data_IF_131370172920
#
_entry.id   IF_131370172920
#
_cell.length_a   1.000
_cell.length_b   1.000
_cell.length_c   1.000
_cell.angle_alpha   90.00
_cell.angle_beta   90.00
_cell.angle_gamma   90.00
#
_symmetry.space_group_name_H-M   'P 1'
#
loop_
_entity.id
_entity.type
_entity.pdbx_description
1 polymer ?
#
# COMPACT_ATOMS: atom_id res chain seq x y z
N UNK A 1 -8.49 -26.13 -1.32
CA UNK A 1 -8.26 -25.23 -0.59
C UNK A 1 -7.20 -23.91 -1.43
N UNK A 2 -7.71 -24.18 -2.88
CA UNK A 2 -6.38 -23.49 -3.53
C UNK A 2 -7.11 -21.93 -3.27
N UNK A 3 -8.19 -21.48 -3.22
CA UNK A 3 -8.28 -20.58 -2.93
C UNK A 3 -7.17 -19.20 -1.99
N UNK A 4 -6.24 -19.98 -0.91
CA UNK A 4 -5.65 -19.35 -0.13
C UNK A 4 -5.05 -18.74 -1.53
N UNK A 5 -3.81 -19.65 -1.75
CA UNK A 5 -2.63 -18.70 -2.79
C UNK A 5 -3.10 -18.14 -4.03
N UNK A 6 -4.41 -18.49 -4.34
CA UNK A 6 -4.88 -17.45 -5.54
C UNK A 6 -5.34 -16.07 -4.74
N UNK A 7 -5.68 -16.30 -3.78
CA UNK A 7 -6.10 -14.77 -2.89
C UNK A 7 -5.07 -14.22 -2.41
N UNK A 8 -4.27 -14.83 -2.16
CA UNK A 8 -2.59 -14.06 -1.64
C UNK A 8 -1.94 -13.24 -3.06
N UNK A 9 -1.87 -13.98 -4.04
CA UNK A 9 -1.71 -13.56 -5.66
C UNK A 9 -2.23 -12.51 -6.06
N UNK A 10 -3.59 -12.52 -6.04
CA UNK A 10 -4.35 -11.25 -6.16
C UNK A 10 -4.15 -10.14 -5.41
N UNK A 11 -4.85 -10.26 -4.26
CA UNK A 11 -3.94 -9.18 -3.03
C UNK A 11 -2.96 -8.75 -3.87
N UNK A 12 -1.49 -9.12 -3.87
CA UNK A 12 -0.14 -8.65 -4.49
C UNK A 12 -0.91 -7.75 -6.00
N UNK A 13 -1.37 -8.73 -6.76
CA UNK A 13 -1.43 -7.82 -8.31
C UNK A 13 -2.52 -6.64 -7.85
N UNK A 14 -3.25 -6.62 -6.81
CA UNK A 14 -4.04 -5.57 -6.29
C UNK A 14 -3.74 -4.50 -6.41
N UNK A 15 -2.64 -4.81 -5.14
CA UNK A 15 -1.79 -3.57 -4.27
C UNK A 15 -1.05 -3.14 -5.91
N UNK A 16 -0.13 -3.68 -6.86
CA UNK A 16 0.19 -3.09 -7.68
C UNK A 16 -0.93 -2.02 -8.41
N UNK A 17 -1.68 -2.93 -8.96
CA UNK A 17 -2.66 -1.93 -10.18
C UNK A 17 -3.47 -1.15 -9.42
N UNK A 18 -4.05 -1.04 -8.25
CA UNK A 18 -4.05 0.54 -7.70
C UNK A 18 -3.28 1.50 -7.32
N UNK A 19 -2.17 1.02 -6.90
CA UNK A 19 -1.12 1.74 -6.23
C UNK A 19 -0.55 2.78 -7.36
N UNK A 20 -0.08 2.07 -8.59
CA UNK A 20 0.12 2.04 -10.09
C UNK A 20 -0.85 3.47 -10.60
N UNK A 21 -2.10 2.72 -10.88
CA UNK A 21 -3.16 3.32 -11.72
C UNK A 21 -4.08 4.09 -10.82
N UNK A 22 -4.33 3.81 -10.10
CA UNK A 22 -5.17 4.62 -9.09
C UNK A 22 -4.52 5.69 -7.81
N UNK A 23 -3.96 5.23 -7.10
CA UNK A 23 -2.83 6.14 -6.32
C UNK A 23 -2.40 7.18 -6.91
N UNK A 24 -1.59 6.78 -7.81
CA UNK A 24 0.00 7.63 -8.40
C UNK A 24 -0.83 8.35 -9.86
N UNK A 25 -1.14 7.08 -10.95
CA UNK A 25 -1.35 8.09 -12.09
C UNK A 25 -2.67 8.96 -11.92
N UNK A 26 -3.62 8.80 -11.13
CA UNK A 26 -4.82 9.47 -10.90
C UNK A 26 -4.65 10.57 -9.53
N UNK A 27 -4.08 9.56 -8.64
CA UNK A 27 -3.53 10.74 -7.67
C UNK A 27 -2.84 11.82 -8.00
N UNK A 28 -2.11 11.85 -8.49
CA UNK A 28 -0.67 13.27 -8.89
C UNK A 28 -1.68 14.31 -9.56
N UNK A 29 -3.32 14.05 -10.11
CA UNK A 29 -4.21 15.48 -10.16
C UNK A 29 -5.23 16.00 -9.10
N UNK A 30 -4.70 17.19 -8.37
CA UNK A 30 -5.71 17.67 -7.52
C UNK A 30 -6.93 17.73 -7.25
N UNK A 31 -7.89 17.51 -8.44
CA UNK A 31 -8.48 17.39 -8.81
C UNK A 31 -9.69 16.06 -8.18
N UNK A 32 -8.27 14.95 -8.64
CA UNK A 32 -9.13 13.14 -7.86
C UNK A 32 -9.24 13.15 -6.61
N UNK A 33 -10.19 12.66 -6.40
CA UNK A 33 -10.01 11.30 -4.45
C UNK A 33 -8.88 11.14 -4.09
N UNK A 34 -8.37 10.75 -5.33
CA UNK A 34 -7.10 9.78 -4.87
C UNK A 34 -5.88 10.79 -4.53
N UNK A 35 -6.12 12.05 -4.52
CA UNK A 35 -4.91 12.97 -4.74
C UNK A 35 -4.39 13.01 -3.32
N UNK A 36 -4.53 12.79 -2.40
CA UNK A 36 -4.51 12.55 -1.05
C UNK A 36 -3.08 11.30 -1.17
N UNK A 37 -2.95 10.41 -1.64
CA UNK A 37 -2.23 9.60 -1.94
C UNK A 37 -0.91 10.07 -2.08
N UNK A 38 -0.96 11.21 -3.13
CA UNK A 38 0.41 11.81 -3.93
C UNK A 38 0.78 13.30 -3.18
N UNK A 39 -0.28 13.95 -2.63
CA UNK A 39 -0.05 15.16 -2.12
C UNK A 39 -0.11 15.27 -0.71
N UNK A 40 -0.53 14.47 -0.32
CA UNK A 40 -0.54 14.27 1.41
C UNK A 40 0.26 13.72 2.07
N UNK A 41 -0.22 12.33 1.58
CA UNK A 41 0.81 10.99 2.11
C UNK A 41 2.17 11.05 1.70
N UNK A 42 2.83 10.73 0.18
CA UNK A 42 4.19 10.92 -0.51
C UNK A 42 4.41 12.29 -0.11
N UNK A 43 4.39 13.36 0.18
CA UNK A 43 4.45 14.41 0.53
C UNK A 43 5.13 14.49 1.87
N UNK A 44 4.25 14.66 2.80
CA UNK A 44 4.50 14.25 4.08
C UNK A 44 5.61 13.37 4.76
N UNK A 45 5.53 11.93 3.82
CA UNK A 45 6.80 10.96 3.97
C UNK A 45 8.11 10.95 3.36
N UNK A 46 8.00 11.86 2.34
CA UNK A 46 9.33 12.15 1.56
C UNK A 46 10.09 13.44 2.89
N UNK A 47 9.12 14.66 3.16
CA UNK A 47 9.29 15.29 3.93
C UNK A 47 10.05 15.05 5.27
N UNK A 48 9.31 14.18 5.82
CA UNK A 48 9.82 13.83 7.53
C UNK A 48 10.20 12.27 7.06
N UNK A 49 11.40 12.04 6.44
CA UNK A 49 11.69 10.75 6.51
C UNK A 49 11.43 9.59 6.99
N UNK A 50 10.57 9.25 5.82
CA UNK A 50 9.48 7.67 5.51
C UNK A 50 8.41 8.48 6.63
N UNK A 51 8.74 9.12 8.00
CA UNK A 51 7.65 9.14 8.65
C UNK A 51 5.83 9.54 7.84
N UNK A 52 4.63 9.19 8.29
CA UNK A 52 3.48 10.25 8.35
C UNK A 52 2.84 10.16 9.55
N UNK A 53 2.62 11.54 9.74
CA UNK A 53 1.87 12.13 10.99
C UNK A 53 -0.15 11.27 11.33
N UNK A 54 -0.28 11.03 10.12
CA UNK A 54 -1.80 10.83 9.59
C UNK A 54 -1.64 9.87 10.33
N UNK A 55 -0.84 8.84 10.28
CA UNK A 55 -0.99 7.63 11.01
C UNK A 55 -1.47 7.57 12.42
N UNK A 56 -0.71 8.44 13.22
CA UNK A 56 -1.36 8.42 14.83
C UNK A 56 -2.40 9.07 14.92
N UNK A 57 -3.18 9.45 14.20
CA UNK A 57 -4.72 9.69 14.53
C UNK A 57 -5.68 8.39 14.28
N UNK A 58 -6.44 8.35 14.77
CA UNK A 58 -7.63 7.39 14.93
C UNK A 58 -8.24 7.46 13.51
N UNK A 59 -8.56 6.61 12.51
CA UNK A 59 -9.01 6.56 11.24
C UNK A 59 -10.56 7.11 10.96
N UNK A 60 -11.28 8.66 11.31
CA UNK A 60 -11.81 9.10 12.00
C UNK A 60 -12.12 10.43 11.88
N UNK A 61 -10.64 10.93 11.82
CA UNK A 61 -9.94 12.14 11.23
C UNK A 61 -10.43 12.18 9.69
N UNK A 62 -10.60 13.29 8.63
CA UNK A 62 -10.32 13.40 7.28
C UNK A 62 -9.01 13.66 6.98
N UNK A 63 -7.96 12.47 6.69
CA UNK A 63 -6.88 12.07 6.22
C UNK A 63 -6.52 11.09 5.11
N UNK A 64 -5.29 10.83 4.57
CA UNK A 64 -4.95 10.22 3.85
C UNK A 64 -5.51 8.75 4.86
N UNK A 65 -4.87 8.60 6.36
CA UNK A 65 -4.96 7.31 6.38
C UNK A 65 -6.43 6.73 6.83
N UNK A 66 -7.45 7.53 7.14
CA UNK A 66 -8.95 7.50 6.86
C UNK A 66 -9.67 7.14 5.36
N UNK A 67 -8.52 8.34 4.34
CA UNK A 67 -9.29 7.49 3.02
C UNK A 67 -8.44 6.40 2.59
N UNK A 68 -7.91 5.82 2.85
CA UNK A 68 -7.01 4.51 2.57
C UNK A 68 -7.86 3.00 3.48
N UNK A 69 -8.22 3.53 4.97
CA UNK A 69 -9.41 2.44 5.54
C UNK A 69 -10.47 2.39 4.50
N UNK A 70 -10.98 3.76 4.45
CA UNK A 70 -12.75 3.56 3.27
C UNK A 70 -12.08 3.20 2.16
N UNK A 71 -11.23 3.11 1.49
CA UNK A 71 -10.42 2.21 0.11
C UNK A 71 -10.42 1.12 0.26
N UNK A 72 -9.91 0.68 1.59
CA UNK A 72 -10.19 -0.71 1.81
C UNK A 72 -11.27 -1.31 1.91
N UNK A 73 -12.16 -0.94 3.04
CA UNK A 73 -13.68 -1.42 3.25
C UNK A 73 -14.16 -1.44 2.23
N UNK A 74 -14.14 -0.73 0.83
CA UNK A 74 -14.51 -0.34 -0.41
C UNK A 74 -14.18 -2.00 -1.02
N UNK A 75 -13.04 -2.10 -0.77
CA UNK A 75 -12.91 -3.10 -1.89
C UNK A 75 -13.36 -4.24 -1.06
N UNK A 76 -13.00 -4.44 0.42
CA UNK A 76 -13.56 -5.87 1.25
C UNK A 76 -14.72 -5.87 0.42
N UNK A 77 -16.12 -5.05 0.56
CA UNK A 77 -17.45 -4.85 0.28
C UNK A 77 -17.37 -5.71 -1.07
N UNK A 78 -16.97 -4.87 -1.93
CA UNK A 78 -17.33 -5.38 -3.09
C UNK A 78 -16.66 -6.87 -3.59
N UNK A 79 -15.76 -7.65 -2.89
CA UNK A 79 -15.45 -8.89 -2.90
C UNK A 79 -16.24 -9.92 -1.81
N UNK A 80 -17.35 -9.11 -1.07
CA UNK A 80 -18.43 -9.84 -0.42
C UNK A 80 -19.45 -10.73 -1.18
N UNK A 81 -19.78 -10.47 -2.08
CA UNK A 81 -20.74 -11.04 -2.64
C UNK A 81 -20.08 -12.31 -2.92
N UNK A 82 -19.27 -13.16 -3.13
CA UNK A 82 -18.23 -14.01 -3.77
C UNK A 82 -18.12 -15.08 -2.46
N UNK A 83 -18.29 -14.69 -0.99
CA UNK A 83 -18.02 -15.46 0.10
C UNK A 83 -18.56 -16.84 -0.33
N UNK A 84 -20.25 -16.91 -0.08
CA UNK A 84 -20.74 -17.56 -0.31
C UNK A 84 -20.20 -19.33 -1.61
N UNK A 85 -19.42 -18.96 -2.96
CA UNK A 85 -18.91 -19.85 -3.57
C UNK A 85 -17.03 -19.66 -3.06
N UNK A 86 -16.82 -18.62 -2.57
CA UNK A 86 -15.37 -19.17 -2.68
C UNK A 86 -14.91 -18.67 -1.17
N UNK A 87 -15.17 -19.19 -0.22
CA UNK A 87 -14.91 -18.74 1.29
C UNK A 87 -13.50 -18.57 1.39
N UNK A 88 -12.47 -18.80 1.02
CA UNK A 88 -11.02 -19.43 1.42
C UNK A 88 -10.22 -18.46 1.05
N UNK A 89 -10.70 -17.77 -0.51
CA UNK A 89 -10.34 -16.65 -1.37
C UNK A 89 -10.84 -15.36 -1.23
N UNK A 90 -12.25 -14.87 -0.31
CA UNK A 90 -12.19 -13.85 -0.08
C UNK A 90 -11.88 -13.66 1.27
N UNK A 91 -12.10 -14.83 2.11
CA UNK A 91 -11.28 -14.59 3.36
C UNK A 91 -9.94 -14.04 3.80
N UNK A 92 -8.93 -14.64 2.39
CA UNK A 92 -7.79 -14.18 2.01
C UNK A 92 -7.70 -12.86 1.53
N UNK A 93 -8.27 -12.80 0.76
CA UNK A 93 -8.33 -11.15 0.61
C UNK A 93 -9.11 -10.06 1.89
N UNK A 94 -9.58 -10.93 2.79
CA UNK A 94 -10.47 -9.95 3.89
C UNK A 94 -8.78 -9.48 4.99
N UNK A 95 -7.89 -10.71 5.15
CA UNK A 95 -6.59 -10.73 5.71
C UNK A 95 -5.17 -9.81 5.32
N UNK A 96 -5.52 -10.07 3.53
CA UNK A 96 -4.65 -9.26 2.92
C UNK A 96 -4.83 -7.56 3.19
N UNK A 97 -6.12 -7.66 3.44
CA UNK A 97 -6.40 -5.77 3.10
C UNK A 97 -6.02 -5.69 4.73
N UNK A 98 -6.17 -6.16 5.70
CA UNK A 98 -5.96 -5.89 6.91
C UNK A 98 -4.79 -6.28 7.35
N UNK A 99 -3.77 -6.79 6.60
CA UNK A 99 -2.12 -7.34 6.63
C UNK A 99 -1.88 -5.50 6.26
N UNK A 100 -2.38 -5.60 4.89
CA UNK A 100 -1.65 -3.88 3.86
C UNK A 100 -1.94 -2.14 4.61
N UNK A 101 -3.04 -2.39 5.96
CA UNK A 101 -3.05 -1.61 6.18
C UNK A 101 -1.88 -1.92 7.92
N UNK A 102 -2.25 -2.49 8.27
CA UNK A 102 -1.21 -3.30 9.45
C UNK A 102 0.24 -3.02 9.29
N UNK A 103 0.65 -3.24 8.06
CA UNK A 103 2.59 -2.59 7.75
C UNK A 103 2.54 -1.37 7.01
N UNK A 104 1.60 -0.79 6.69
CA UNK A 104 1.83 0.29 5.83
C UNK A 104 1.73 1.23 6.65
N UNK A 105 1.05 1.00 7.97
CA UNK A 105 0.73 2.02 9.19
C UNK A 105 2.16 1.80 9.72
N UNK A 106 2.51 0.93 10.36
CA UNK A 106 3.39 0.50 10.82
C UNK A 106 4.78 1.09 10.53
N UNK A 107 5.11 1.15 8.71
CA UNK A 107 6.14 1.25 8.20
C UNK A 107 6.15 3.11 8.19
N UNK A 108 5.58 3.45 8.27
CA UNK A 108 5.42 5.10 8.45
C UNK A 108 5.31 5.52 9.74
N UNK A 109 5.27 4.39 10.77
CA UNK A 109 5.52 4.86 12.94
C UNK A 109 6.99 4.50 12.58
N UNK A 110 7.18 3.68 12.24
CA UNK A 110 8.80 2.59 12.62
C UNK A 110 9.30 3.02 10.75
N UNK A 111 10.33 4.00 10.67
CA UNK A 111 11.19 4.09 9.62
C UNK A 111 12.26 2.77 9.30
N UNK A 112 12.65 2.63 10.62
CA UNK A 112 13.73 1.33 11.14
C UNK A 112 13.37 0.07 10.46
N UNK A 113 12.32 -0.29 11.23
CA UNK A 113 11.44 -1.67 10.77
C UNK A 113 11.20 -1.47 9.53
N UNK A 114 10.35 -0.71 8.48
CA UNK A 114 10.26 -0.59 7.30
C UNK A 114 10.99 -0.64 6.84
N UNK A 115 12.79 0.19 6.74
CA UNK A 115 13.98 -0.21 5.80
C UNK A 115 14.41 -1.57 5.92
N UNK A 116 14.31 -2.21 7.00
CA UNK A 116 14.98 -3.61 7.56
C UNK A 116 13.45 -4.98 6.77
N UNK A 117 12.44 -4.49 6.50
CA UNK A 117 10.89 -5.54 6.75
C UNK A 117 10.10 -5.39 5.29
N UNK A 118 10.19 -4.04 4.87
CA UNK A 118 9.45 -3.57 3.58
C UNK A 118 10.43 -2.73 2.95
N UNK A 119 11.55 -3.11 2.87
CA UNK A 119 12.79 -2.31 1.96
C UNK A 119 12.09 -1.72 0.43
N UNK A 120 11.53 -2.24 -0.04
CA UNK A 120 11.12 -2.07 -1.26
C UNK A 120 9.63 -0.55 -1.29
N UNK A 121 9.00 -0.55 -0.16
CA UNK A 121 8.34 0.19 0.56
C UNK A 121 9.17 1.75 0.71
N UNK A 122 10.23 1.47 1.29
CA UNK A 122 11.07 2.45 1.62
C UNK A 122 11.29 2.76 0.58
N UNK A 123 12.04 1.95 -0.62
CA UNK A 123 12.74 2.72 -1.46
C UNK A 123 11.35 3.26 -2.49
N UNK A 124 10.58 3.10 -2.73
CA UNK A 124 9.24 3.48 -3.18
C UNK A 124 8.54 5.50 -2.65
N UNK A 125 9.12 5.49 -1.50
CA UNK A 125 8.59 6.83 -0.91
C UNK A 125 10.39 7.59 -1.22
N UNK A 126 11.40 6.99 -0.53
CA UNK A 126 12.55 7.85 -0.50
C UNK A 126 13.23 7.60 -1.56
N UNK A 127 13.14 6.84 -2.90
CA UNK A 127 13.94 6.40 -3.98
C UNK A 127 13.84 7.64 -5.11
N UNK A 128 14.91 8.00 -5.53
CA UNK A 128 15.29 8.75 -6.90
C UNK A 128 13.97 8.91 -7.39
N UNK A 129 13.57 7.76 -8.10
CA UNK A 129 12.33 7.48 -8.64
C UNK A 129 10.90 6.92 -8.40
N UNK A 130 10.11 7.95 -8.20
CA UNK A 130 8.49 7.90 -7.70
C UNK A 130 7.87 6.98 -8.49
N UNK A 131 8.30 6.20 -9.60
CA UNK A 131 7.30 5.54 -10.56
C UNK A 131 7.93 3.97 -10.50
N UNK A 132 8.40 3.33 -9.52
CA UNK A 132 8.97 2.19 -9.07
C UNK A 132 8.31 1.70 -7.73
N UNK A 133 8.41 0.59 -7.52
CA UNK A 133 8.12 -0.44 -6.62
C UNK A 133 6.81 0.17 -5.70
N UNK A 134 5.56 -0.33 -6.59
CA UNK A 134 4.41 -0.29 -6.09
C UNK A 134 3.68 -1.31 -5.09
N UNK A 135 4.23 -2.42 -5.06
CA UNK A 135 3.46 -3.51 -4.15
C UNK A 135 3.83 -2.99 -2.62
N UNK A 136 3.18 -3.03 -2.02
CA UNK A 136 3.42 -3.13 -0.15
C UNK A 136 3.64 -4.11 0.83
N UNK A 137 2.86 -4.89 0.89
CA UNK A 137 2.90 -5.82 1.99
C UNK A 137 4.81 -6.93 1.04
N UNK A 138 4.69 -7.07 -0.21
CA UNK A 138 5.59 -8.13 -0.64
C UNK A 138 5.75 -7.61 -2.19
N UNK A 139 7.10 -7.44 -2.92
CA UNK A 139 7.18 -6.71 -3.61
C UNK A 139 6.97 -8.08 -5.15
N UNK A 140 6.15 -9.08 -4.87
CA UNK A 140 5.66 -9.94 -5.74
C UNK A 140 5.70 -9.39 -7.28
N UNK A 141 4.42 -8.86 -7.34
CA UNK A 141 4.23 -8.38 -8.49
C UNK A 141 5.13 -6.81 -9.18
N UNK A 142 5.91 -6.21 -8.40
CA UNK A 142 6.98 -5.54 -8.76
C UNK A 142 8.08 -6.50 -9.35
N UNK A 143 8.02 -7.38 -9.23
CA UNK A 143 9.32 -8.50 -9.63
C UNK A 143 8.57 -9.02 -10.69
N UNK A 144 7.24 -9.82 -10.82
CA UNK A 144 6.58 -10.29 -12.04
C UNK A 144 6.74 -8.67 -13.14
N UNK A 145 6.38 -7.32 -12.70
CA UNK A 145 6.11 -6.82 -13.80
C UNK A 145 7.46 -5.62 -13.77
N UNK A 146 8.05 -6.40 -13.43
CA UNK A 146 9.61 -5.32 -13.92
C UNK A 146 9.84 -4.00 -13.24
N UNK A 147 8.85 -3.33 -12.21
CA UNK A 147 8.86 -2.51 -11.52
C UNK A 147 9.72 -2.12 -10.08
N UNK A 148 10.57 -3.10 -9.83
CA UNK A 148 11.26 -3.30 -8.67
C UNK A 148 12.27 -2.43 -8.80
N UNK A 149 12.57 -1.40 -8.01
CA UNK A 149 14.15 -0.55 -8.51
C UNK A 149 14.78 -0.59 -6.95
N UNK A 150 15.67 -0.98 -6.72
CA UNK A 150 16.30 -1.06 -4.77
C UNK A 150 17.36 -0.06 -4.84
N UNK A 151 16.78 1.19 -4.28
CA UNK A 151 17.98 2.16 -3.63
C UNK A 151 19.44 1.73 -3.02
N UNK A 152 20.71 1.61 -3.94
CA UNK A 152 21.80 1.71 -3.40
C UNK A 152 21.93 2.19 -1.91
N UNK A 153 21.48 3.82 -1.90
CA UNK A 153 22.28 4.03 -0.43
C UNK A 153 21.45 3.65 0.70
N UNK A 154 20.89 2.71 1.15
CA UNK A 154 19.45 2.43 2.01
C UNK A 154 20.06 2.62 3.53
N UNK A 155 20.84 3.70 3.78
CA UNK A 155 21.54 4.05 5.15
C UNK A 155 20.58 3.48 6.28
N UNK A 156 21.17 2.44 7.65
CA UNK A 156 20.84 2.33 8.40
C UNK A 156 21.91 3.12 9.34
N UNK A 157 20.96 4.12 10.04
CA UNK A 157 21.61 5.21 10.67
C UNK A 157 21.86 4.35 12.19
#
# INVERSE_FOLDING_TARGET
MIGIPLGLLTANAVEWVFHKHVLHELGRNRASFWSFHWHDHHRNVRRNGFLDHDYRHPPLTWNAQTKEVAALVAGAAAVTPLLPLAPFFVGTLYYSAWNYYRVHKRSHLDPDWARENLPWHYDHHMGPNPNANWCVTRPWFDHIMGTREPMENRQIA
#
